data_IF_832379255290
#
_entry.id   IF_832379255290
#
_cell.length_a   1.000
_cell.length_b   1.000
_cell.length_c   1.000
_cell.angle_alpha   90.00
_cell.angle_beta   90.00
_cell.angle_gamma   90.00
#
_symmetry.space_group_name_H-M   'P 1'
#
loop_
_entity.id
_entity.type
_entity.pdbx_description
1 polymer ?
#
# COMPACT_ATOMS: atom_id res chain seq x y z
N UNK A 1 13.36 12.88 31.74
CA UNK A 1 12.26 13.44 31.22
C UNK A 1 12.94 14.19 29.95
N UNK A 2 12.23 14.04 28.49
CA UNK A 2 12.33 14.21 27.18
C UNK A 2 11.15 14.93 26.75
N UNK A 3 10.66 16.29 26.79
CA UNK A 3 10.10 17.07 26.02
C UNK A 3 10.15 16.69 24.63
N UNK A 4 9.08 16.26 24.49
CA UNK A 4 8.31 16.00 23.06
C UNK A 4 8.45 17.69 21.92
N UNK A 5 9.35 18.18 21.79
CA UNK A 5 9.29 19.01 20.75
C UNK A 5 8.81 18.41 19.44
N UNK A 6 7.42 19.19 19.10
CA UNK A 6 6.86 18.99 17.94
C UNK A 6 7.90 19.68 16.91
N UNK A 7 7.82 19.33 15.89
CA UNK A 7 8.67 19.89 14.44
C UNK A 7 7.35 21.35 14.28
N UNK A 8 8.13 22.20 14.12
CA UNK A 8 7.77 23.71 13.52
C UNK A 8 6.43 23.18 12.88
N UNK A 9 6.42 22.31 11.51
CA UNK A 9 5.69 21.67 10.94
C UNK A 9 4.52 20.88 11.51
N UNK A 10 4.88 20.20 12.45
CA UNK A 10 3.53 19.16 13.46
C UNK A 10 2.60 20.44 13.59
N UNK A 11 3.50 21.79 14.51
CA UNK A 11 2.58 22.83 14.74
C UNK A 11 1.41 23.09 13.73
N UNK A 12 2.65 23.36 12.67
CA UNK A 12 1.25 24.22 11.62
C UNK A 12 0.33 23.10 11.05
N UNK A 13 0.63 22.32 11.17
CA UNK A 13 -0.33 21.16 10.36
C UNK A 13 -1.25 21.05 11.55
N UNK A 14 -0.81 20.64 12.90
CA UNK A 14 -1.92 20.83 14.00
C UNK A 14 -2.97 22.04 14.02
N UNK A 15 -2.20 23.06 13.66
CA UNK A 15 -3.25 24.58 13.56
C UNK A 15 -4.18 24.41 12.48
N UNK A 16 -3.64 23.86 11.46
CA UNK A 16 -4.48 23.97 9.93
C UNK A 16 -5.86 23.22 10.10
N UNK A 17 -5.40 21.78 10.43
CA UNK A 17 -6.64 20.79 11.03
C UNK A 17 -7.11 21.37 11.69
N UNK A 18 -7.12 22.50 12.99
CA UNK A 18 -8.43 22.87 14.03
C UNK A 18 -8.77 24.06 13.42
N UNK A 19 -8.63 24.76 12.21
CA UNK A 19 -8.78 25.84 11.64
C UNK A 19 -9.98 25.14 10.66
N UNK A 20 -9.55 24.29 10.49
CA UNK A 20 -10.56 23.64 9.23
C UNK A 20 -11.86 22.43 9.73
N UNK A 21 -11.68 22.58 10.54
CA UNK A 21 -12.41 21.38 11.48
C UNK A 21 -13.21 21.51 11.90
N UNK A 22 -14.92 21.24 11.00
CA UNK A 22 -15.92 21.72 11.25
C UNK A 22 -16.63 20.55 12.24
N UNK A 23 -16.50 19.43 12.81
CA UNK A 23 -17.03 18.53 14.00
C UNK A 23 -17.35 17.69 13.09
N UNK A 24 -18.29 16.77 13.92
CA UNK A 24 -18.84 15.02 12.83
C UNK A 24 -20.15 15.05 12.85
N UNK A 25 -20.35 14.80 12.52
CA UNK A 25 -22.00 14.23 11.56
C UNK A 25 -22.07 13.04 11.04
N UNK A 26 -23.41 12.06 11.36
CA UNK A 26 -23.50 10.65 10.93
C UNK A 26 -24.46 11.28 9.12
N UNK A 27 -24.53 10.56 8.17
CA UNK A 27 -24.20 10.48 6.96
C UNK A 27 -25.08 9.23 6.24
N UNK A 28 -26.04 9.08 5.22
CA UNK A 28 -26.07 8.02 4.54
C UNK A 28 -24.72 6.88 4.04
N UNK A 29 -24.78 6.16 4.33
CA UNK A 29 -23.85 5.34 3.15
C UNK A 29 -23.47 5.70 1.42
N UNK A 30 -24.91 5.88 1.53
CA UNK A 30 -24.97 6.08 -0.50
C UNK A 30 -24.32 7.64 -0.94
N UNK A 31 -24.46 8.53 0.75
CA UNK A 31 -23.65 10.16 0.26
C UNK A 31 -22.20 9.84 0.29
N UNK A 32 -21.35 9.32 0.41
CA UNK A 32 -20.24 9.03 0.85
C UNK A 32 -19.49 8.60 -0.55
N UNK A 33 -18.10 9.43 -1.30
CA UNK A 33 -17.64 9.03 -2.24
C UNK A 33 -15.90 9.02 -1.72
N UNK A 34 -15.40 7.52 -1.99
CA UNK A 34 -14.16 7.62 -2.68
C UNK A 34 -13.42 7.64 -3.51
N UNK A 35 -13.01 8.91 -3.99
CA UNK A 35 -11.94 8.86 -4.83
C UNK A 35 -11.11 7.67 -5.17
N UNK A 36 -11.40 6.94 -6.41
CA UNK A 36 -10.47 5.84 -6.89
C UNK A 36 -9.03 5.59 -6.70
N UNK A 37 -8.51 5.45 -5.04
CA UNK A 37 -7.15 4.74 -5.02
C UNK A 37 -7.65 3.35 -5.22
N UNK A 38 -6.37 2.52 -6.06
CA UNK A 38 -6.42 0.97 -5.80
C UNK A 38 -7.14 0.60 -5.16
N UNK A 39 -8.22 0.11 -5.21
CA UNK A 39 -9.40 -0.35 -4.04
C UNK A 39 -8.52 -1.77 -3.74
N UNK A 40 -7.99 -1.72 -2.72
CA UNK A 40 -7.59 -3.02 -1.84
C UNK A 40 -8.19 -4.30 -2.31
N UNK A 41 -7.49 -5.32 -2.59
CA UNK A 41 -8.99 -6.12 -2.70
C UNK A 41 -9.62 -6.62 -1.25
N UNK A 42 -10.62 -7.09 -1.34
CA UNK A 42 -11.44 -7.44 -0.08
C UNK A 42 -11.23 -8.59 0.17
N UNK A 43 -9.91 -8.54 1.62
CA UNK A 43 -9.02 -10.01 2.32
C UNK A 43 -10.78 -10.53 2.50
N UNK A 44 -11.19 -12.00 1.98
CA UNK A 44 -12.04 -12.39 2.92
C UNK A 44 -11.96 -12.95 4.46
N UNK A 45 -10.23 -13.35 5.12
CA UNK A 45 -9.86 -13.17 5.78
C UNK A 45 -10.25 -11.85 6.57
N UNK A 46 -9.67 -10.49 6.62
CA UNK A 46 -10.43 -9.82 7.48
C UNK A 46 -11.80 -9.46 7.58
N UNK A 47 -12.52 -9.60 6.13
CA UNK A 47 -13.94 -9.09 6.35
C UNK A 47 -14.61 -10.74 7.55
N UNK A 48 -14.08 -11.20 7.12
CA UNK A 48 -14.85 -12.45 8.33
C UNK A 48 -14.22 -12.38 9.84
N UNK A 49 -12.99 -12.15 10.13
CA UNK A 49 -12.38 -10.99 11.16
C UNK A 49 -13.62 -9.61 11.64
N UNK A 50 -13.41 -8.86 10.71
CA UNK A 50 -14.16 -8.24 11.19
C UNK A 50 -15.55 -8.12 11.27
N UNK A 51 -16.87 -9.21 11.10
CA UNK A 51 -17.82 -10.02 11.24
C UNK A 51 -18.02 -10.26 12.58
N UNK A 52 -16.79 -11.08 12.97
CA UNK A 52 -16.58 -11.64 14.23
C UNK A 52 -16.21 -10.87 15.34
N UNK A 53 -15.60 -9.28 14.95
CA UNK A 53 -15.42 -8.14 15.77
C UNK A 53 -16.79 -7.49 16.00
N UNK A 54 -17.52 -7.09 15.02
CA UNK A 54 -18.97 -6.52 14.40
C UNK A 54 -19.64 -7.41 15.58
N UNK A 55 -19.61 -8.74 16.08
CA UNK A 55 -20.81 -9.58 16.72
C UNK A 55 -20.05 -9.51 18.16
N UNK A 56 -18.44 -9.67 18.47
CA UNK A 56 -18.16 -10.02 19.70
C UNK A 56 -17.85 -8.73 20.24
N UNK A 57 -17.28 -7.64 20.00
CA UNK A 57 -17.32 -6.85 20.58
C UNK A 57 -18.11 -5.20 20.07
N UNK A 58 -18.62 -4.73 21.07
CA UNK A 58 -19.97 -3.64 20.72
C UNK A 58 -19.35 -2.28 19.92
N UNK A 59 -19.41 -2.13 18.47
CA UNK A 59 -19.09 -1.20 18.04
C UNK A 59 -18.89 0.12 18.50
N UNK A 60 -17.36 0.22 18.35
CA UNK A 60 -16.75 1.30 19.08
C UNK A 60 -17.25 2.93 18.71
N UNK A 61 -18.40 2.61 18.12
CA UNK A 61 -18.63 4.20 16.79
C UNK A 61 -18.74 5.17 16.79
N UNK A 62 -18.38 5.44 18.23
CA UNK A 62 -18.01 7.22 19.09
C UNK A 62 -16.57 6.53 19.24
N UNK A 63 -15.89 6.20 19.05
CA UNK A 63 -14.23 6.08 19.12
C UNK A 63 -13.69 6.94 18.14
N UNK A 64 -13.15 8.28 18.47
CA UNK A 64 -13.10 9.57 16.89
C UNK A 64 -11.59 8.36 15.96
N UNK A 65 -11.47 7.53 16.28
CA UNK A 65 -10.16 5.96 15.15
C UNK A 65 -11.00 5.83 14.50
N UNK A 66 -12.65 5.57 14.65
CA UNK A 66 -13.43 5.27 13.69
C UNK A 66 -14.25 5.84 13.19
N UNK A 67 -13.94 6.77 12.58
CA UNK A 67 -14.94 7.98 12.10
C UNK A 67 -14.32 8.20 10.41
N UNK A 68 -14.68 8.73 9.40
CA UNK A 68 -14.10 8.61 8.43
C UNK A 68 -13.92 10.01 7.68
N UNK A 69 -12.79 10.83 7.99
CA UNK A 69 -12.33 12.53 7.61
C UNK A 69 -13.21 12.36 6.28
N UNK A 70 -13.89 13.26 6.06
CA UNK A 70 -14.18 13.84 4.92
C UNK A 70 -14.44 15.57 4.32
N UNK A 71 -14.04 15.61 3.38
CA UNK A 71 -14.64 17.14 2.78
C UNK A 71 -15.39 17.67 2.18
N UNK A 72 -15.86 18.90 2.48
CA UNK A 72 -17.44 19.17 2.24
C UNK A 72 -16.86 20.88 2.05
N UNK A 73 -17.87 21.37 0.37
CA UNK A 73 -17.30 22.70 0.55
C UNK A 73 -18.51 23.28 1.24
N UNK A 74 -18.30 24.79 2.08
CA UNK A 74 -18.89 25.20 2.82
C UNK A 74 -20.14 25.85 2.68
N UNK A 75 -20.50 25.95 1.12
CA UNK A 75 -21.71 26.19 0.64
C UNK A 75 -22.53 24.93 0.96
N UNK A 76 -21.65 23.77 0.72
CA UNK A 76 -23.24 22.52 0.68
C UNK A 76 -23.28 22.31 1.84
N UNK A 77 -21.96 22.11 2.95
CA UNK A 77 -22.47 22.14 4.35
C UNK A 77 -23.50 23.06 5.06
N UNK A 78 -23.47 24.74 4.52
CA UNK A 78 -25.01 25.50 5.05
C UNK A 78 -26.15 24.88 4.87
N UNK A 79 -26.05 24.28 3.26
CA UNK A 79 -27.51 23.91 2.67
C UNK A 79 -27.90 22.53 3.52
N UNK A 80 -26.59 21.92 3.70
CA UNK A 80 -27.24 20.36 4.85
C UNK A 80 -27.54 20.89 5.82
N UNK A 81 -27.19 21.67 6.55
CA UNK A 81 -27.46 22.31 8.22
C UNK A 81 -28.70 22.97 7.93
N UNK A 82 -29.05 23.66 7.33
CA UNK A 82 -30.55 24.33 6.76
C UNK A 82 -31.69 23.08 6.66
N UNK A 83 -31.14 22.47 5.51
CA UNK A 83 -32.19 20.66 5.16
C UNK A 83 -32.03 19.80 6.15
N UNK A 84 -31.11 20.08 7.40
CA UNK A 84 -31.54 19.56 8.79
C UNK A 84 -31.71 19.70 9.87
N UNK A 85 -31.80 21.26 9.76
CA UNK A 85 -32.32 21.87 11.38
C UNK A 85 -31.23 22.09 12.32
N UNK A 86 -29.94 22.04 11.73
CA UNK A 86 -28.80 21.85 12.61
C UNK A 86 -28.10 23.24 12.14
N UNK A 87 -26.92 23.92 13.10
CA UNK A 87 -26.18 24.67 13.69
C UNK A 87 -24.80 24.22 13.08
N UNK A 88 -23.60 24.66 13.28
CA UNK A 88 -22.52 24.42 13.09
C UNK A 88 -21.78 24.30 14.47
N UNK A 89 -22.49 24.43 15.70
CA UNK A 89 -22.06 24.67 16.94
C UNK A 89 -22.23 23.69 17.62
N UNK A 90 -23.74 22.64 16.61
CA UNK A 90 -24.02 21.43 17.09
C UNK A 90 -22.98 20.43 16.53
N UNK A 91 -22.75 20.51 15.52
CA UNK A 91 -21.57 19.88 15.02
C UNK A 91 -19.83 19.67 15.69
N UNK A 92 -19.76 20.80 16.61
CA UNK A 92 -18.85 20.59 17.71
C UNK A 92 -19.03 20.46 18.80
N UNK A 93 -20.23 20.69 19.27
CA UNK A 93 -20.31 20.45 20.63
C UNK A 93 -20.89 19.07 21.27
N UNK A 94 -21.28 18.43 19.92
CA UNK A 94 -21.70 16.54 20.41
C UNK A 94 -22.02 16.13 22.04
N UNK A 95 -23.08 17.21 22.63
CA UNK A 95 -23.42 17.38 23.88
C UNK A 95 -23.71 15.63 24.41
N UNK A 96 -24.76 14.81 23.57
CA UNK A 96 -24.82 13.24 24.06
C UNK A 96 -23.58 12.47 23.52
N UNK A 97 -22.44 12.38 23.06
CA UNK A 97 -21.28 11.76 22.49
C UNK A 97 -21.88 10.68 21.19
N UNK A 98 -22.94 11.67 20.49
CA UNK A 98 -23.92 11.54 19.04
C UNK A 98 -23.66 12.36 18.07
N UNK A 99 -23.16 12.17 17.07
CA UNK A 99 -23.02 13.05 16.33
C UNK A 99 -23.92 13.32 15.16
N UNK A 100 -25.25 14.16 15.27
CA UNK A 100 -25.77 14.61 14.04
C UNK A 100 -26.04 14.40 12.62
N UNK A 101 -27.20 13.94 12.52
CA UNK A 101 -27.42 13.28 11.12
C UNK A 101 -28.08 14.39 10.03
N UNK A 102 -26.16 14.51 9.35
CA UNK A 102 -26.46 15.01 8.11
C UNK A 102 -27.31 14.76 6.77
N UNK A 103 -28.27 15.53 6.23
CA UNK A 103 -29.23 14.86 4.94
C UNK A 103 -28.30 16.18 4.09
N UNK A 104 -28.07 15.03 2.92
CA UNK A 104 -27.57 15.76 1.67
C UNK A 104 -28.28 15.37 -0.04
N UNK A 105 -28.92 16.06 -0.62
CA UNK A 105 -29.48 16.13 -1.68
C UNK A 105 -29.19 14.36 -2.35
N UNK A 106 -30.28 14.33 -3.02
CA UNK A 106 -30.14 13.07 -3.77
C UNK A 106 -29.27 12.64 -4.72
N UNK A 107 -28.23 11.75 -4.87
CA UNK A 107 -27.08 11.96 -5.52
C UNK A 107 -25.61 12.98 -5.00
N UNK A 108 -25.61 13.77 -4.10
CA UNK A 108 -25.06 14.14 -3.46
C UNK A 108 -23.71 13.05 -3.58
N UNK A 109 -22.20 13.95 -3.46
CA UNK A 109 -20.84 13.15 -3.18
C UNK A 109 -20.17 13.47 -2.20
N UNK A 110 -20.37 13.19 -0.87
CA UNK A 110 -19.22 13.81 -0.47
C UNK A 110 -18.36 12.64 -0.18
N UNK A 111 -17.14 13.91 -0.17
CA UNK A 111 -15.45 13.49 -0.57
C UNK A 111 -14.73 12.83 0.71
N UNK A 112 -15.26 11.70 0.67
CA UNK A 112 -13.96 11.19 1.77
C UNK A 112 -12.77 11.07 2.20
N UNK A 113 -12.29 11.40 2.71
CA UNK A 113 -10.68 11.78 2.40
C UNK A 113 -9.99 9.90 2.97
N UNK A 114 -10.03 9.46 1.49
CA UNK A 114 -8.90 8.32 1.17
C UNK A 114 -8.43 8.71 0.07
N UNK A 115 -6.93 8.68 0.19
CA UNK A 115 -6.24 8.78 -0.85
C UNK A 115 -5.83 10.28 -1.65
N UNK A 116 -6.79 11.16 -1.72
CA UNK A 116 -5.95 13.12 -1.67
C UNK A 116 -7.27 13.77 -1.79
N UNK A 117 -7.42 14.93 -1.69
CA UNK A 117 -7.60 16.26 -2.63
C UNK A 117 -8.09 17.45 -1.29
N UNK A 118 -7.88 18.60 -1.77
CA UNK A 118 -8.20 19.72 -1.19
C UNK A 118 -7.87 20.53 0.12
N UNK A 119 -6.89 19.45 0.75
CA UNK A 119 -6.35 20.43 2.06
C UNK A 119 -4.86 20.41 1.49
N UNK A 120 -4.19 21.01 2.55
CA UNK A 120 -2.58 21.52 2.17
C UNK A 120 -2.18 20.35 1.68
N UNK A 121 -1.41 19.36 0.65
CA UNK A 121 -0.88 18.45 0.44
C UNK A 121 -0.48 18.15 1.49
N UNK A 122 0.44 18.46 2.30
CA UNK A 122 0.36 17.60 3.81
C UNK A 122 -0.47 17.39 4.74
N UNK A 123 -1.43 18.01 4.88
CA UNK A 123 -2.59 17.79 6.11
C UNK A 123 -3.58 16.53 5.32
N UNK A 124 -3.43 16.62 3.88
CA UNK A 124 -4.15 15.26 3.04
C UNK A 124 -3.38 14.29 3.88
N UNK A 125 -2.22 14.54 2.90
CA UNK A 125 -1.31 13.13 3.35
C UNK A 125 -1.33 12.79 5.10
N UNK A 126 -1.58 13.56 5.79
CA UNK A 126 -1.07 13.32 7.59
C UNK A 126 -2.35 12.56 7.82
N UNK A 127 -3.53 12.74 7.29
CA UNK A 127 -4.68 12.58 7.26
C UNK A 127 -4.88 11.10 6.94
N UNK A 128 -4.64 11.07 5.62
CA UNK A 128 -4.97 9.62 4.57
C UNK A 128 -3.71 8.74 5.18
N UNK A 129 -2.97 8.66 5.74
CA UNK A 129 -2.05 8.17 6.65
C UNK A 129 -2.56 7.35 7.81
N UNK A 130 -3.26 8.20 8.53
CA UNK A 130 -3.59 7.90 9.82
C UNK A 130 -4.88 6.89 9.96
N UNK A 131 -5.70 7.18 8.97
CA UNK A 131 -6.58 5.95 8.77
C UNK A 131 -5.89 4.85 7.73
N UNK A 132 -5.48 5.13 7.01
CA UNK A 132 -4.56 3.58 5.93
C UNK A 132 -4.02 3.00 7.16
N UNK A 133 -4.11 2.70 8.35
CA UNK A 133 -3.83 2.28 9.16
C UNK A 133 -4.74 0.80 9.78
N UNK A 134 -5.83 1.08 9.05
CA UNK A 134 -6.92 0.45 9.94
C UNK A 134 -6.74 -1.16 9.16
N UNK A 135 -6.16 -1.47 8.06
CA UNK A 135 -5.58 -2.37 7.47
C UNK A 135 -4.12 -2.73 7.52
N UNK A 136 -3.80 -3.00 8.59
CA UNK A 136 -2.00 -3.49 8.98
C UNK A 136 -1.23 -3.30 7.20
N UNK A 137 -0.87 -2.22 7.37
CA UNK A 137 0.22 -2.52 5.70
C UNK A 137 1.01 -3.10 5.55
N UNK A 138 1.57 -4.17 4.62
CA UNK A 138 2.84 -4.69 4.20
C UNK A 138 4.33 -4.27 4.83
N UNK A 139 5.26 -5.33 5.11
CA UNK A 139 6.58 -5.24 4.90
C UNK A 139 7.03 -3.71 3.54
N UNK A 140 6.78 -4.21 2.86
CA UNK A 140 7.04 -3.59 1.12
C UNK A 140 6.23 -2.20 1.39
N UNK A 141 4.66 -2.24 1.67
CA UNK A 141 4.49 -1.09 1.42
C UNK A 141 5.00 0.20 2.28
N UNK A 142 5.01 -0.29 3.79
CA UNK A 142 5.66 0.52 4.58
C UNK A 142 7.72 1.10 3.98
N UNK A 143 7.78 -0.22 3.75
CA UNK A 143 9.20 0.16 3.25
C UNK A 143 9.55 1.48 1.76
N UNK A 144 8.60 0.81 1.22
CA UNK A 144 8.49 2.10 -0.28
C UNK A 144 7.91 3.45 0.37
N UNK A 145 7.21 3.43 1.29
CA UNK A 145 6.68 4.86 1.90
C UNK A 145 8.15 5.21 2.88
N UNK A 146 8.47 4.85 3.26
CA UNK A 146 10.06 5.22 4.31
C UNK A 146 10.51 5.56 3.05
N UNK A 147 11.28 4.95 1.93
CA UNK A 147 12.16 5.67 0.66
C UNK A 147 11.52 6.93 0.26
N UNK A 148 9.74 6.54 -0.22
CA UNK A 148 9.74 8.09 -0.72
C UNK A 148 9.53 9.09 0.17
N UNK A 149 9.52 8.99 1.20
CA UNK A 149 9.67 10.16 2.40
C UNK A 149 11.23 10.38 2.81
N UNK A 150 12.12 9.92 2.38
CA UNK A 150 13.62 9.98 2.60
C UNK A 150 14.06 10.72 1.31
N UNK A 151 13.46 10.65 -0.20
CA UNK A 151 13.65 11.31 -0.87
C UNK A 151 12.91 12.49 -0.86
N UNK A 152 11.93 12.67 -0.46
CA UNK A 152 11.58 14.07 -0.43
C UNK A 152 11.68 14.70 1.16
N UNK A 153 12.81 14.39 1.67
CA UNK A 153 13.57 15.02 3.24
C UNK A 153 12.22 15.27 4.13
N UNK A 154 11.52 14.06 3.90
CA UNK A 154 10.42 14.57 4.71
C UNK A 154 10.57 13.65 6.06
N UNK A 155 11.58 13.95 6.96
CA UNK A 155 11.81 13.07 8.29
C UNK A 155 10.81 12.52 9.18
N UNK A 156 9.64 13.60 9.07
CA UNK A 156 8.53 13.24 9.79
C UNK A 156 7.45 12.28 10.03
N UNK A 157 7.38 11.95 8.38
CA UNK A 157 6.80 11.65 8.14
C UNK A 157 7.62 9.84 7.70
N UNK A 158 8.52 9.70 7.43
CA UNK A 158 9.62 8.53 7.72
C UNK A 158 9.36 8.02 9.13
N UNK A 159 9.79 8.98 9.91
CA UNK A 159 9.91 8.35 10.92
C UNK A 159 8.25 7.82 11.23
N UNK A 160 7.49 7.98 11.21
CA UNK A 160 5.74 7.57 11.49
C UNK A 160 5.62 6.34 10.86
N UNK A 161 5.86 6.37 9.66
CA UNK A 161 6.26 4.95 8.80
C UNK A 161 7.19 3.63 9.35
N UNK A 162 8.59 4.29 9.65
CA UNK A 162 8.93 3.49 10.34
C UNK A 162 8.45 3.45 11.92
N UNK A 163 7.94 3.47 12.63
CA UNK A 163 7.12 3.20 14.28
C UNK A 163 5.90 2.50 13.53
N UNK A 164 5.49 2.45 12.52
CA UNK A 164 4.48 0.81 12.25
C UNK A 164 5.29 -0.65 11.95
N UNK A 165 6.78 -0.52 11.93
CA UNK A 165 7.03 -1.69 11.23
C UNK A 165 7.44 -2.29 13.15
N UNK A 166 6.88 -3.81 12.62
CA UNK A 166 7.39 -4.88 13.51
C UNK A 166 9.13 -4.98 14.19
N UNK A 167 9.38 -5.24 15.21
CA UNK A 167 10.96 -5.10 15.82
C UNK A 167 11.58 -5.41 14.85
N UNK A 168 10.70 -7.27 14.04
CA UNK A 168 12.08 -7.75 13.19
C UNK A 168 12.03 -6.93 12.13
N UNK A 169 11.52 -6.63 11.61
CA UNK A 169 11.10 -5.88 10.29
C UNK A 169 12.01 -4.32 10.05
N UNK A 170 12.09 -4.13 11.81
CA UNK A 170 12.60 -2.85 11.94
C UNK A 170 14.37 -3.17 12.12
N UNK A 171 14.78 -4.09 12.21
CA UNK A 171 16.25 -4.94 12.61
C UNK A 171 16.26 -5.23 10.87
N UNK A 172 15.71 -6.09 10.04
CA UNK A 172 15.88 -6.11 9.04
C UNK A 172 15.97 -4.54 7.59
N UNK A 173 15.22 -3.50 7.82
CA UNK A 173 15.33 -2.04 7.23
C UNK A 173 16.83 -1.65 7.87
N UNK A 174 16.89 -1.69 9.02
CA UNK A 174 18.75 -1.24 9.76
C UNK A 174 19.85 -1.98 8.56
N UNK A 175 19.65 -3.27 8.52
CA UNK A 175 20.56 -4.47 7.49
C UNK A 175 20.45 -3.69 6.06
N UNK A 176 19.29 -3.33 5.97
CA UNK A 176 19.25 -2.70 4.13
C UNK A 176 20.18 -1.29 4.25
N UNK A 177 19.59 -0.52 5.05
CA UNK A 177 20.36 1.06 5.29
C UNK A 177 22.07 0.56 5.65
N UNK A 178 22.22 -0.53 6.02
CA UNK A 178 24.11 -0.99 6.02
C UNK A 178 24.29 -1.55 4.84
N UNK A 179 23.64 -2.04 3.99
CA UNK A 179 23.72 -2.89 2.91
C UNK A 179 23.41 -1.88 1.32
N UNK A 180 24.08 -1.24 0.65
CA UNK A 180 23.86 0.29 0.12
C UNK A 180 23.21 -0.41 -0.85
N UNK A 181 23.93 -1.76 -1.85
CA UNK A 181 23.98 -1.90 -3.34
C UNK A 181 22.46 -3.36 -2.98
N UNK A 182 22.36 -3.83 -1.90
CA UNK A 182 21.15 -4.72 -2.22
C UNK A 182 19.89 -3.42 -1.52
N UNK A 183 19.60 -2.75 -1.27
CA UNK A 183 19.17 -1.82 -0.78
C UNK A 183 18.86 -1.28 -2.05
N UNK A 184 19.62 -0.52 -2.66
CA UNK A 184 19.46 0.04 -4.34
C UNK A 184 19.00 -0.83 -5.60
N UNK A 185 19.24 -2.46 -4.88
CA UNK A 185 18.78 -3.31 -5.80
C UNK A 185 16.94 -3.71 -5.70
N UNK A 186 16.95 -3.73 -4.38
CA UNK A 186 15.16 -3.71 -3.97
C UNK A 186 14.67 -2.47 -4.19
N UNK A 187 15.19 -1.47 -4.14
CA UNK A 187 14.03 0.17 -4.89
C UNK A 187 14.05 0.03 -5.81
N UNK A 188 14.92 -0.47 -7.07
CA UNK A 188 14.41 -0.77 -8.28
C UNK A 188 13.31 -1.98 -8.76
N UNK A 189 13.24 -2.42 -7.72
CA UNK A 189 11.84 -3.81 -8.11
C UNK A 189 10.60 -3.02 -7.41
N UNK A 190 10.64 -2.29 -6.14
CA UNK A 190 9.91 -1.33 -5.50
C UNK A 190 8.81 -0.32 -6.55
N UNK A 191 9.86 -0.04 -7.52
CA UNK A 191 9.39 1.21 -8.88
C UNK A 191 8.08 0.30 -9.55
N UNK A 192 7.92 -0.69 -9.48
CA UNK A 192 6.93 -1.65 -9.67
C UNK A 192 5.50 -1.90 -8.79
N UNK A 193 5.03 -1.19 -9.02
CA UNK A 193 3.27 -1.62 -7.64
C UNK A 193 3.36 -3.00 -7.16
N UNK A 194 3.32 -3.61 -7.84
CA UNK A 194 2.69 -5.04 -7.98
C UNK A 194 3.47 -5.82 -6.99
N UNK A 195 4.64 -5.51 -6.71
CA UNK A 195 5.99 -6.42 -6.48
C UNK A 195 6.23 -5.92 -5.03
N UNK A 196 5.30 -4.67 -4.28
CA UNK A 196 5.36 -4.12 -2.98
C UNK A 196 4.63 -5.11 -2.11
N UNK A 197 4.01 -6.04 -2.53
CA UNK A 197 3.57 -6.98 -0.85
C UNK A 197 3.88 -8.14 -0.49
N UNK A 198 5.06 -8.47 -1.28
CA UNK A 198 5.48 -9.43 -1.23
C UNK A 198 6.91 -9.35 -0.75
N UNK A 199 7.50 -8.10 -0.34
CA UNK A 199 8.40 -7.92 0.51
C UNK A 199 8.65 -8.31 2.08
N UNK A 200 9.80 -9.51 2.34
CA UNK A 200 9.72 -9.64 3.88
C UNK A 200 11.24 -8.74 4.23
N UNK A 201 10.62 -7.74 4.93
CA UNK A 201 11.48 -7.19 5.68
C UNK A 201 12.83 -7.98 6.77
N UNK A 202 11.05 -8.88 7.43
CA UNK A 202 11.70 -9.28 8.41
C UNK A 202 12.70 -10.82 8.30
N UNK A 203 12.78 -11.23 6.96
CA UNK A 203 13.71 -12.10 6.35
C UNK A 203 15.36 -11.27 5.61
N UNK A 204 15.25 -10.44 5.68
CA UNK A 204 16.60 -9.58 5.36
C UNK A 204 17.85 -9.83 6.20
N UNK A 205 17.77 -10.43 7.09
CA UNK A 205 18.75 -10.72 8.24
C UNK A 205 19.07 -12.38 7.59
N UNK A 206 18.39 -13.05 6.78
CA UNK A 206 18.92 -14.48 6.67
C UNK A 206 19.28 -13.77 5.39
N UNK A 207 19.22 -13.07 4.30
CA UNK A 207 19.94 -12.43 3.18
C UNK A 207 21.33 -11.91 3.09
N UNK A 208 21.37 -11.07 4.39
CA UNK A 208 22.37 -10.40 4.58
C UNK A 208 23.38 -11.73 5.60
N UNK A 209 22.71 -12.46 6.15
CA UNK A 209 23.75 -13.43 6.74
C UNK A 209 23.73 -14.68 5.92
N UNK A 210 23.93 -14.95 4.69
CA UNK A 210 24.37 -16.06 3.99
C UNK A 210 25.43 -15.31 3.57
N UNK A 211 25.85 -13.75 3.43
CA UNK A 211 27.04 -13.18 2.85
C UNK A 211 27.03 -13.88 1.30
N UNK A 212 26.14 -13.62 0.55
CA UNK A 212 25.76 -13.75 -1.10
C UNK A 212 25.19 -13.13 -1.55
N UNK A 213 25.72 -11.58 -1.32
CA UNK A 213 25.25 -10.40 -1.48
C UNK A 213 25.28 -10.31 -3.44
N UNK A 214 25.93 -10.52 -4.30
CA UNK A 214 26.34 -10.89 -5.48
C UNK A 214 24.89 -11.07 -6.24
N UNK A 215 24.70 -12.21 -5.71
CA UNK A 215 23.70 -13.88 -6.14
C UNK A 215 22.38 -13.00 -5.57
N UNK A 216 22.44 -12.43 -4.65
CA UNK A 216 20.71 -12.03 -4.50
C UNK A 216 20.65 -10.66 -5.47
N UNK A 217 21.71 -9.89 -5.25
CA UNK A 217 21.47 -8.62 -6.20
C UNK A 217 21.62 -8.55 -7.35
N UNK A 218 22.31 -10.40 -8.25
CA UNK A 218 22.17 -10.52 -10.02
C UNK A 218 20.50 -10.84 -9.84
N UNK A 219 19.96 -11.81 -9.12
CA UNK A 219 18.43 -12.44 -9.18
C UNK A 219 17.30 -11.02 -9.11
N UNK A 220 17.45 -9.38 -8.50
CA UNK A 220 16.49 -8.98 -7.83
C UNK A 220 16.73 -7.87 -9.60
N UNK A 221 18.26 -8.17 -9.91
CA UNK A 221 18.11 -7.34 -11.23
C UNK A 221 17.73 -7.83 -12.38
N UNK A 222 18.05 -9.16 -12.44
CA UNK A 222 17.32 -9.80 -13.52
C UNK A 222 15.51 -10.18 -13.20
N UNK A 223 15.02 -9.81 -12.32
CA UNK A 223 13.41 -9.74 -11.95
C UNK A 223 13.60 -8.65 -12.55
N UNK A 224 13.83 -7.10 -12.65
CA UNK A 224 13.42 -5.84 -13.04
C UNK A 224 13.47 -5.79 -14.44
N UNK A 225 14.91 -6.63 -15.09
CA UNK A 225 15.28 -6.49 -16.62
C UNK A 225 14.33 -7.87 -17.19
N UNK A 226 13.69 -8.85 -16.42
CA UNK A 226 12.77 -9.50 -16.78
C UNK A 226 11.34 -8.59 -17.62
N UNK A 227 10.90 -8.15 -16.24
CA UNK A 227 9.50 -7.52 -16.42
C UNK A 227 9.80 -5.90 -17.22
N UNK A 228 10.89 -5.28 -17.55
CA UNK A 228 11.34 -4.52 -18.32
C UNK A 228 11.47 -5.04 -20.15
N UNK A 229 12.09 -6.27 -20.06
CA UNK A 229 11.68 -6.70 -21.85
C UNK A 229 10.08 -7.41 -21.85
N UNK A 230 9.64 -7.52 -21.03
CA UNK A 230 8.17 -7.56 -21.32
C UNK A 230 7.19 -6.57 -21.52
N UNK A 231 7.53 -5.76 -20.82
CA UNK A 231 6.50 -4.73 -20.86
C UNK A 231 6.71 -3.54 -22.40
N UNK A 232 5.57 -3.21 -23.32
CA UNK A 232 5.57 -1.84 -24.04
C UNK A 232 6.47 -0.62 -23.38
N UNK A 233 7.52 -0.26 -23.74
CA UNK A 233 7.45 1.21 -23.26
C UNK A 233 8.70 0.84 -22.16
N UNK A 234 9.23 -0.47 -21.44
CA UNK A 234 10.32 -0.78 -20.80
C UNK A 234 10.28 -0.31 -19.52
N UNK A 235 11.59 0.43 -19.01
CA UNK A 235 11.26 0.76 -17.65
C UNK A 235 10.51 1.66 -16.83
N UNK A 236 10.05 2.61 -18.26
CA UNK A 236 8.82 3.41 -17.87
C UNK A 236 7.50 3.08 -17.49
N UNK A 237 7.02 2.08 -18.07
CA UNK A 237 5.79 0.83 -17.57
C UNK A 237 5.84 0.44 -16.83
N UNK A 238 6.84 0.14 -15.83
CA UNK A 238 7.16 -0.56 -14.53
C UNK A 238 5.96 -0.12 -13.54
N UNK A 239 5.67 0.96 -13.92
CA UNK A 239 4.87 1.78 -12.84
C UNK A 239 3.27 1.49 -13.14
N UNK A 240 3.03 0.96 -14.59
CA UNK A 240 1.77 0.57 -14.78
C UNK A 240 0.95 -1.00 -14.07
N UNK A 241 2.48 -1.91 -13.35
CA UNK A 241 2.66 -2.91 -12.90
C UNK A 241 1.34 -3.55 -11.86
N UNK A 242 0.43 -3.44 -11.48
CA UNK A 242 -0.40 -3.55 -10.00
C UNK A 242 -0.34 -4.67 -9.77
N UNK A 243 -0.84 -4.99 -8.49
CA UNK A 243 -0.55 -6.44 -7.78
C UNK A 243 -1.49 -7.20 -7.96
N UNK A 244 -2.91 -6.96 -8.63
CA UNK A 244 -3.98 -8.50 -9.26
C UNK A 244 -2.84 -8.69 -11.00
N UNK A 245 -1.65 -8.43 -11.45
CA UNK A 245 -1.07 -8.39 -11.96
C UNK A 245 -0.08 -9.42 -11.71
N UNK A 246 1.12 -9.23 -11.07
CA UNK A 246 1.97 -9.76 -10.60
C UNK A 246 1.26 -10.97 -9.40
N UNK A 247 0.26 -11.28 -8.82
CA UNK A 247 -0.35 -12.21 -8.50
C UNK A 247 -0.89 -13.30 -9.28
N UNK A 248 -1.42 -12.54 -10.07
CA UNK A 248 -2.32 -13.85 -11.60
C UNK A 248 -1.05 -14.25 -11.91
N UNK A 249 -0.22 -14.00 -12.56
CA UNK A 249 1.67 -13.78 -12.97
C UNK A 249 2.10 -15.18 -12.48
N UNK A 250 2.70 -14.22 -11.41
CA UNK A 250 3.58 -15.57 -10.22
C UNK A 250 3.59 -16.80 -10.28
N UNK A 251 4.67 -17.62 -10.43
CA UNK A 251 4.27 -19.32 -10.60
C UNK A 251 3.85 -19.82 -11.66
N UNK A 252 3.60 -18.64 -12.47
CA UNK A 252 2.96 -19.11 -14.10
C UNK A 252 4.09 -19.66 -15.28
N UNK A 253 4.25 -20.80 -15.72
CA UNK A 253 5.14 -20.77 -16.95
C UNK A 253 4.46 -20.87 -18.47
N UNK A 254 4.01 -19.72 -18.90
CA UNK A 254 2.85 -19.88 -19.82
C UNK A 254 3.96 -20.40 -21.26
N UNK A 255 5.68 -20.56 -21.57
CA UNK A 255 6.26 -20.99 -22.47
C UNK A 255 6.10 -22.19 -22.17
N UNK A 256 6.24 -22.93 -20.99
CA UNK A 256 6.28 -24.35 -20.92
C UNK A 256 4.71 -24.90 -20.44
N UNK A 257 3.95 -24.43 -20.23
CA UNK A 257 2.54 -25.31 -19.32
C UNK A 257 1.72 -24.64 -20.26
N UNK A 258 1.46 -25.59 -21.03
CA UNK A 258 0.12 -25.42 -21.65
C UNK A 258 -1.35 -24.56 -20.75
N UNK A 259 -1.45 -24.96 -19.75
CA UNK A 259 -2.38 -24.72 -18.90
C UNK A 259 -2.55 -22.88 -18.30
N UNK A 260 -0.83 -23.25 -17.88
CA UNK A 260 -0.41 -21.50 -17.58
C UNK A 260 -0.97 -20.71 -18.78
N UNK A 261 -0.06 -20.93 -19.96
CA UNK A 261 -0.82 -20.22 -21.25
C UNK A 261 -2.19 -19.89 -21.21
N UNK A 262 -2.86 -20.98 -21.07
CA UNK A 262 -5.04 -20.79 -21.50
C UNK A 262 -4.77 -20.11 -20.23
N UNK A 263 -4.97 -20.05 -18.57
CA UNK A 263 -5.19 -19.38 -17.91
C UNK A 263 -4.54 -18.04 -18.32
N UNK A 264 -3.35 -17.69 -18.18
CA UNK A 264 -2.86 -16.28 -18.42
C UNK A 264 -3.47 -15.59 -19.73
N UNK A 265 -3.60 -16.31 -20.89
CA UNK A 265 -4.35 -15.69 -21.98
C UNK A 265 -5.78 -15.09 -21.67
N UNK A 266 -6.67 -15.85 -20.80
CA UNK A 266 -8.19 -15.76 -20.54
C UNK A 266 -8.01 -14.29 -19.86
N UNK A 267 -7.17 -14.65 -18.96
CA UNK A 267 -6.60 -13.06 -17.52
C UNK A 267 -6.45 -12.39 -18.50
N UNK A 268 -5.92 -12.11 -19.07
CA UNK A 268 -5.10 -10.82 -20.18
C UNK A 268 -6.57 -10.34 -21.37
N UNK A 269 -6.88 -11.38 -21.84
CA UNK A 269 -8.14 -10.88 -22.55
C UNK A 269 -9.83 -10.06 -21.91
N UNK A 270 -9.57 -11.08 -20.82
CA UNK A 270 -10.89 -9.74 -19.75
C UNK A 270 -9.94 -8.78 -18.94
N UNK A 271 -8.84 -8.44 -19.67
CA UNK A 271 -7.97 -7.53 -18.52
C UNK A 271 -8.11 -7.48 -17.28
N UNK A 272 -8.42 -8.68 -16.61
CA UNK A 272 -7.99 -8.98 -15.06
C UNK A 272 -6.61 -9.09 -14.85
N UNK A 273 -5.61 -8.98 -15.76
CA UNK A 273 -4.41 -8.97 -15.65
C UNK A 273 -3.69 -7.95 -16.48
N UNK A 274 -2.88 -6.86 -16.11
CA UNK A 274 -2.15 -6.35 -16.96
C UNK A 274 -3.05 -4.84 -17.34
N UNK A 275 -4.25 -4.60 -16.37
CA UNK A 275 -5.08 -3.74 -16.66
C UNK A 275 -5.00 -2.35 -16.83
N UNK A 276 -4.15 -1.78 -16.48
CA UNK A 276 -3.52 -0.28 -17.20
C UNK A 276 -2.60 -0.29 -18.76
N UNK A 277 -3.14 -1.94 -19.41
CA UNK A 277 -2.41 -1.49 -21.07
C UNK A 277 -3.75 -1.38 -21.61
N UNK A 278 -3.37 -0.82 -23.07
CA UNK A 278 -4.52 -0.54 -23.94
C UNK A 278 -4.36 -2.52 -24.37
N UNK A 279 -5.39 -3.12 -25.00
CA UNK A 279 -5.93 -4.04 -25.94
C UNK A 279 -4.48 -4.59 -26.33
N UNK A 280 -3.99 -3.56 -27.40
CA UNK A 280 -2.73 -3.72 -28.19
C UNK A 280 -1.69 -4.26 -27.41
N UNK A 281 -1.37 -3.00 -26.31
CA UNK A 281 -0.67 -3.24 -25.65
C UNK A 281 -0.27 -4.71 -24.83
N UNK A 282 -1.44 -4.83 -24.46
CA UNK A 282 -1.51 -6.22 -23.71
C UNK A 282 -1.43 -7.38 -24.55
N UNK A 283 -1.60 -7.55 -26.53
CA UNK A 283 -1.41 -8.54 -27.33
C UNK A 283 -0.06 -8.71 -27.20
N UNK A 284 0.87 -7.59 -26.89
CA UNK A 284 2.23 -7.29 -27.68
C UNK A 284 2.91 -7.89 -26.51
N UNK A 285 2.32 -7.95 -25.27
CA UNK A 285 2.62 -8.35 -24.01
C UNK A 285 2.63 -9.97 -24.09
N UNK A 286 1.59 -10.61 -24.39
CA UNK A 286 0.94 -11.85 -24.67
C UNK A 286 1.92 -12.59 -25.50
N UNK A 287 2.45 -12.16 -26.56
CA UNK A 287 3.52 -12.26 -27.47
C UNK A 287 4.72 -12.62 -27.10
N UNK A 288 4.96 -11.78 -25.88
CA UNK A 288 6.68 -11.92 -25.15
C UNK A 288 6.08 -13.16 -24.34
N UNK A 289 5.21 -12.88 -23.53
CA UNK A 289 5.28 -13.77 -21.64
C UNK A 289 4.91 -15.51 -22.57
N UNK A 290 4.03 -15.49 -23.81
CA UNK A 290 3.78 -16.99 -24.04
C UNK A 290 4.91 -18.10 -24.85
N UNK A 291 6.36 -16.91 -24.81
CA UNK A 291 7.75 -17.62 -25.69
C UNK A 291 8.55 -17.31 -24.35
N UNK A 292 8.38 -17.37 -23.22
CA UNK A 292 8.93 -17.21 -21.77
C UNK A 292 9.16 -18.43 -21.15
N UNK A 293 10.63 -19.06 -21.33
CA UNK A 293 10.77 -20.58 -21.27
C UNK A 293 11.16 -20.64 -19.72
N UNK A 294 10.96 -19.94 -18.54
CA UNK A 294 10.88 -19.78 -16.86
C UNK A 294 10.23 -19.26 -16.31
N UNK A 295 10.01 -19.71 -15.32
CA UNK A 295 8.42 -19.15 -14.03
C UNK A 295 8.61 -17.77 -14.28
N UNK A 296 7.54 -16.74 -14.41
CA UNK A 296 7.72 -15.20 -14.12
C UNK A 296 8.16 -14.95 -12.82
N UNK A 297 9.49 -14.25 -12.95
CA UNK A 297 9.71 -14.02 -11.89
C UNK A 297 8.80 -12.83 -11.22
N UNK A 298 9.06 -13.04 -8.92
CA UNK A 298 8.27 -12.37 -8.90
C UNK A 298 9.15 -12.11 -7.73
N UNK A 299 8.75 -11.07 -6.68
CA UNK A 299 9.25 -11.26 -5.09
C UNK A 299 9.07 -12.56 -4.25
N UNK A 300 7.42 -12.91 -4.24
CA UNK A 300 7.29 -13.82 -3.96
C UNK A 300 7.81 -15.57 -3.99
N UNK A 301 8.42 -15.57 -5.42
CA UNK A 301 9.01 -16.66 -6.18
C UNK A 301 10.49 -16.38 -5.41
N UNK A 302 11.30 -15.34 -5.46
CA UNK A 302 12.27 -15.06 -5.10
C UNK A 302 12.71 -15.10 -3.27
N UNK A 303 11.78 -14.68 -2.32
CA UNK A 303 11.45 -15.55 -1.02
C UNK A 303 11.53 -16.73 -1.01
N UNK A 304 10.78 -17.36 -1.71
CA UNK A 304 10.95 -18.92 -2.01
C UNK A 304 12.50 -19.29 -2.26
N UNK A 305 12.88 -18.98 -3.29
CA UNK A 305 14.03 -19.43 -3.69
C UNK A 305 15.28 -19.37 -2.72
N UNK A 306 15.09 -18.47 -2.10
CA UNK A 306 16.11 -17.51 -0.99
C UNK A 306 16.18 -18.62 0.06
N UNK A 307 14.87 -19.19 0.49
CA UNK A 307 14.92 -20.71 1.58
C UNK A 307 15.86 -22.07 0.80
N UNK A 308 15.74 -21.91 -0.24
CA UNK A 308 16.80 -23.22 -0.78
C UNK A 308 18.16 -22.92 -1.13
N UNK A 309 18.43 -21.14 -1.09
CA UNK A 309 19.97 -20.84 -1.56
C UNK A 309 20.64 -20.65 -0.18
N UNK A 310 19.84 -20.34 1.03
CA UNK A 310 20.28 -20.72 2.75
C UNK A 310 20.49 -21.96 3.10
N UNK A 311 19.65 -23.15 2.69
CA UNK A 311 19.81 -24.02 2.62
C UNK A 311 20.78 -24.83 2.51
N UNK A 312 21.55 -24.54 1.21
CA UNK A 312 22.25 -24.90 0.49
C UNK A 312 23.92 -24.10 1.02
N UNK A 313 23.66 -22.85 1.08
CA UNK A 313 25.62 -22.07 1.66
C UNK A 313 25.43 -22.59 3.58
N UNK A 314 24.38 -23.21 4.53
CA UNK A 314 24.47 -24.15 5.17
C UNK A 314 24.92 -25.14 5.19
N UNK A 315 24.75 -26.05 4.56
CA UNK A 315 25.61 -27.37 4.03
C UNK A 315 26.93 -27.08 3.30
N UNK A 316 27.28 -26.11 2.67
CA UNK A 316 28.04 -26.07 2.14
C UNK A 316 29.07 -25.68 2.85
N UNK A 317 29.00 -24.54 4.06
CA UNK A 317 30.03 -23.98 5.26
C UNK A 317 29.70 -25.40 6.43
N UNK A 318 29.25 -26.17 6.26
CA UNK A 318 29.35 -27.57 7.40
C UNK A 318 30.14 -28.39 7.02
N UNK A 319 30.68 -28.24 6.05
CA UNK A 319 31.44 -29.16 4.95
C UNK A 319 33.04 -28.59 4.84
N UNK A 320 33.15 -27.42 5.19
CA UNK A 320 34.28 -27.02 5.43
C UNK A 320 35.08 -26.59 6.39
N UNK A 321 33.67 -27.01 7.81
CA UNK A 321 34.38 -26.29 8.94
C UNK A 321 34.87 -28.14 9.88
N UNK A 322 35.70 -28.92 9.16
CA UNK A 322 36.38 -30.29 9.87
C UNK A 322 37.84 -30.32 10.45
#
# INVERSE_FOLDING_TARGET
>A
MRRSRFSEREVRIGAERRAKYQGAVRVKLEVLHFPQEEGRELSRENVERLKEVFQTDHVRRLEPRNYVPAIVEQTDLDNALQASGFSVTDLLTNTDGNPPTLKFPSRYRLTCLHGRHHLSPELTATLVEEYANEKKPSDGEIYWKIRQYEQERNLCFKNRWKAILKTTSRRGLRQLDDHEELAAAIDDVMAMPGMRDDLRLSTIHKITGMKCDEQVIHYLEDMKEFWSKLLPGGKASLRKVDRATVKGVELKAPGNSKQDSRVLHGQLLSGQIFSSFSPEERENIWNRLRHTDRLIPSLFTFFEDVKYLNACVASVLSSFTV
#
